data_IF_372506903647
#
_entry.id   IF_372506903647
#
_cell.length_a   1.000
_cell.length_b   1.000
_cell.length_c   1.000
_cell.angle_alpha   90.00
_cell.angle_beta   90.00
_cell.angle_gamma   90.00
#
_symmetry.space_group_name_H-M   'P 1'
#
loop_
_entity.id
_entity.type
_entity.pdbx_description
1 polymer ?
#
# COMPACT_ATOMS: atom_id res chain seq x y z
N UNK A 1 -0.54 4.37 11.08
CA UNK A 1 0.79 3.99 10.66
C UNK A 1 1.87 3.44 11.46
N UNK A 2 2.67 2.06 10.67
CA UNK A 2 3.76 1.90 11.15
C UNK A 2 4.94 2.06 10.92
N UNK A 3 6.13 2.34 11.34
CA UNK A 3 7.13 2.53 10.84
C UNK A 3 8.30 1.55 11.19
N UNK A 4 8.98 1.07 10.53
CA UNK A 4 10.21 -0.20 10.22
C UNK A 4 10.97 0.27 10.16
N UNK A 5 12.38 0.68 10.74
CA UNK A 5 13.71 0.99 10.21
C UNK A 5 14.97 0.29 10.46
N UNK A 6 14.27 -1.00 10.80
CA UNK A 6 16.00 -1.99 11.02
C UNK A 6 16.08 -2.31 10.00
N UNK A 7 15.93 -2.25 8.57
CA UNK A 7 16.36 -2.57 7.20
C UNK A 7 17.10 -1.71 6.36
N UNK A 8 17.30 -1.73 5.20
CA UNK A 8 18.56 -0.93 4.07
C UNK A 8 17.53 0.39 3.82
N UNK A 9 15.95 0.12 4.00
CA UNK A 9 15.34 1.23 3.95
C UNK A 9 14.26 0.94 4.95
N UNK A 10 13.98 2.52 5.06
CA UNK A 10 12.28 2.28 6.49
C UNK A 10 11.18 1.79 5.39
N UNK A 11 10.24 1.22 6.45
CA UNK A 11 9.21 0.94 5.86
C UNK A 11 8.13 1.58 6.17
N UNK A 12 7.27 2.34 5.79
CA UNK A 12 5.86 2.54 6.20
C UNK A 12 4.54 1.74 5.67
N UNK A 13 4.41 1.07 6.71
CA UNK A 13 2.96 0.44 6.89
C UNK A 13 1.58 0.87 6.94
N UNK A 14 0.86 0.80 5.90
CA UNK A 14 -0.59 1.72 5.93
C UNK A 14 -1.72 0.90 5.78
N UNK A 15 -2.78 0.77 6.91
CA UNK A 15 -3.62 -0.29 6.94
C UNK A 15 -4.96 0.75 6.83
N UNK A 16 -5.85 0.90 5.47
CA UNK A 16 -6.69 1.67 4.94
C UNK A 16 -8.03 0.88 5.35
N UNK A 17 -7.95 -0.78 6.16
CA UNK A 17 -9.34 -1.09 6.05
C UNK A 17 -10.18 0.07 6.57
N UNK A 18 -10.13 0.54 7.63
CA UNK A 18 -11.27 1.43 8.18
C UNK A 18 -11.08 2.77 7.80
N UNK A 19 -10.56 3.18 6.41
CA UNK A 19 -10.68 4.83 6.01
C UNK A 19 -11.59 4.85 4.95
N UNK A 20 -12.43 5.75 4.71
CA UNK A 20 -13.47 6.04 4.06
C UNK A 20 -12.65 6.37 2.54
N UNK A 21 -11.88 7.45 3.02
CA UNK A 21 -11.63 7.96 1.30
C UNK A 21 -9.90 8.56 1.40
N UNK A 22 -9.49 9.15 0.46
CA UNK A 22 -8.24 9.02 -0.49
C UNK A 22 -7.74 10.54 1.19
N UNK A 23 -8.64 11.43 1.41
CA UNK A 23 -8.54 12.12 2.21
C UNK A 23 -8.32 12.42 3.13
N UNK A 24 -8.96 11.56 4.34
CA UNK A 24 -8.11 10.81 5.30
C UNK A 24 -6.82 10.12 5.28
N UNK A 25 -6.30 9.81 3.73
CA UNK A 25 -5.02 8.95 3.96
C UNK A 25 -4.13 10.89 3.97
N UNK A 26 -4.76 11.26 3.11
CA UNK A 26 -3.75 12.83 3.29
C UNK A 26 -3.82 13.18 4.49
N UNK A 27 -4.80 13.42 5.15
CA UNK A 27 -4.67 14.08 6.88
C UNK A 27 -3.45 12.99 7.44
N UNK A 28 -3.36 11.98 7.15
CA UNK A 28 -2.75 11.31 7.65
C UNK A 28 -0.81 11.39 7.72
N UNK A 29 -0.63 12.79 6.39
CA UNK A 29 0.65 12.80 6.19
C UNK A 29 1.26 11.99 5.16
N UNK A 30 0.34 11.49 4.13
CA UNK A 30 0.88 10.20 3.17
C UNK A 30 1.88 10.80 2.18
N UNK A 31 1.78 12.21 1.55
CA UNK A 31 2.70 12.60 0.52
C UNK A 31 4.40 13.05 1.70
N UNK A 32 4.50 12.90 3.00
CA UNK A 32 5.46 13.63 3.64
C UNK A 32 6.04 11.98 3.60
N UNK A 33 5.47 10.40 3.79
CA UNK A 33 5.82 9.54 3.89
C UNK A 33 6.60 9.37 2.46
N UNK A 34 6.14 9.32 1.60
CA UNK A 34 6.19 9.53 0.19
C UNK A 34 7.53 10.08 -0.02
N UNK A 35 7.94 10.71 0.23
CA UNK A 35 9.20 12.08 0.25
C UNK A 35 10.30 11.39 0.93
N UNK A 36 10.41 10.31 2.02
CA UNK A 36 11.13 9.75 3.67
C UNK A 36 11.83 9.09 2.51
N UNK A 37 12.03 8.98 2.01
CA UNK A 37 13.17 7.41 0.26
C UNK A 37 13.16 6.39 1.13
N UNK A 38 11.93 5.48 1.78
CA UNK A 38 11.55 4.32 2.17
C UNK A 38 10.59 3.94 1.11
N UNK A 39 9.91 2.52 1.38
CA UNK A 39 8.47 1.70 0.83
C UNK A 39 7.67 2.11 1.42
N UNK A 40 6.91 2.25 0.63
CA UNK A 40 5.14 2.66 1.61
C UNK A 40 4.48 1.33 1.33
N UNK A 41 3.76 0.41 2.01
CA UNK A 41 3.32 -0.62 1.83
C UNK A 41 1.73 -0.22 2.22
N UNK A 42 0.83 -0.64 1.28
CA UNK A 42 -0.68 0.14 1.69
C UNK A 42 -1.45 -1.51 1.31
N UNK A 43 -2.04 -1.39 2.76
CA UNK A 43 -3.14 -2.61 2.31
C UNK A 43 -4.50 -2.19 2.48
N UNK A 44 -5.38 -2.89 1.73
CA UNK A 44 -6.99 -1.96 1.70
C UNK A 44 -6.62 -1.24 1.26
N UNK A 45 -5.90 -1.10 -0.16
CA UNK A 45 -5.81 0.04 -1.04
C UNK A 45 -6.47 0.60 -2.12
N UNK A 46 -8.02 -0.43 -2.04
CA UNK A 46 -8.71 -0.13 -3.16
C UNK A 46 -10.01 1.43 -2.23
N UNK A 47 -9.68 1.31 -0.76
CA UNK A 47 -10.34 2.60 -0.68
C UNK A 47 -10.08 4.16 -0.42
N UNK A 48 -8.35 4.05 -0.69
CA UNK A 48 -7.64 4.91 -1.45
C UNK A 48 -7.19 5.21 -2.74
N UNK A 49 -7.71 4.65 -3.84
CA UNK A 49 -7.22 4.27 -4.65
C UNK A 49 -6.50 6.03 -5.40
N UNK A 50 -6.94 6.70 -5.15
CA UNK A 50 -7.27 8.37 -5.27
C UNK A 50 -6.01 8.30 -5.17
N UNK A 51 -5.19 8.12 -4.33
CA UNK A 51 -4.08 8.46 -3.97
C UNK A 51 -2.80 7.76 -4.05
N UNK A 52 -3.15 6.80 -4.88
CA UNK A 52 -2.15 6.20 -5.20
C UNK A 52 -1.75 5.61 -6.52
N UNK A 53 -2.47 6.84 -7.24
CA UNK A 53 -2.28 7.12 -8.70
C UNK A 53 -0.56 7.47 -8.93
N UNK A 54 0.02 6.66 -10.07
CA UNK A 54 1.12 7.12 -10.17
C UNK A 54 1.93 5.88 -10.43
N UNK A 55 3.23 5.72 -9.79
CA UNK A 55 4.25 4.69 -9.91
C UNK A 55 4.02 3.61 -8.70
N UNK A 56 3.59 2.28 -8.67
CA UNK A 56 3.66 1.64 -8.10
C UNK A 56 3.13 0.11 -8.39
N UNK A 57 3.61 -0.60 -7.33
CA UNK A 57 3.72 -2.38 -7.62
C UNK A 57 2.38 -2.82 -7.00
N UNK A 58 1.61 -3.37 -7.57
CA UNK A 58 0.10 -3.61 -7.15
C UNK A 58 -0.10 -5.09 -6.82
N UNK A 59 -0.17 -6.00 -5.62
CA UNK A 59 0.10 -7.07 -5.24
C UNK A 59 -1.61 -7.15 -4.65
N UNK A 60 -1.84 -8.13 -5.53
CA UNK A 60 -3.58 -8.76 -5.57
C UNK A 60 -3.25 -10.48 -4.53
N UNK A 61 -3.45 -10.89 -3.38
CA UNK A 61 -3.58 -11.88 -3.08
C UNK A 61 -5.09 -12.68 -2.61
N UNK A 62 -5.19 -13.87 -3.39
CA UNK A 62 -6.25 -14.05 -3.28
C UNK A 62 -6.14 -15.73 -2.31
N UNK A 63 -7.24 -16.12 -2.24
CA UNK A 63 -7.42 -17.84 -1.72
C UNK A 63 -7.23 -18.75 -2.82
N UNK A 64 -6.88 -19.70 -2.43
CA UNK A 64 -6.83 -20.66 -3.62
C UNK A 64 -7.48 -21.82 -3.73
N UNK A 65 -7.51 -22.55 -4.14
CA UNK A 65 -9.03 -24.18 -3.88
C UNK A 65 -8.64 -24.82 -2.63
N UNK A 66 -7.54 -24.67 -2.00
CA UNK A 66 -7.67 -25.36 -0.41
C UNK A 66 -6.68 -24.16 0.24
N UNK A 67 -6.96 -25.14 1.55
CA UNK A 67 -6.42 -23.93 2.80
C UNK A 67 -5.06 -23.23 2.83
N UNK A 68 -4.61 -24.32 2.27
CA UNK A 68 -2.85 -23.58 2.16
C UNK A 68 -2.29 -22.82 1.01
N UNK A 69 -3.49 -22.36 -0.12
CA UNK A 69 -3.09 -21.97 -1.07
C UNK A 69 -3.55 -20.69 -1.35
N UNK A 70 -2.40 -19.80 -1.93
CA UNK A 70 -2.90 -18.54 -2.26
C UNK A 70 -2.40 -18.13 -3.67
N UNK A 71 -2.94 -17.22 -3.95
CA UNK A 71 -2.87 -17.00 -5.83
C UNK A 71 -2.52 -15.60 -5.74
N UNK A 72 -0.93 -15.41 -6.30
CA UNK A 72 -0.41 -13.79 -5.84
C UNK A 72 -0.34 -13.36 -6.84
N UNK A 73 -0.81 -12.11 -7.10
CA UNK A 73 -0.22 -11.37 -8.76
C UNK A 73 0.22 -9.95 -8.41
N UNK A 74 1.42 -9.68 -9.25
CA UNK A 74 1.73 -8.73 -8.75
C UNK A 74 1.95 -8.21 -10.26
N UNK A 75 1.59 -7.10 -10.52
CA UNK A 75 1.16 -5.70 -11.49
C UNK A 75 1.78 -4.88 -11.00
N UNK A 76 2.88 -4.98 -12.29
CA UNK A 76 3.77 -3.03 -12.16
C UNK A 76 3.07 -1.96 -12.96
N UNK A 77 2.39 -1.38 -12.57
CA UNK A 77 1.44 -0.27 -13.34
C UNK A 77 1.90 1.01 -12.51
N UNK A 78 0.58 1.89 -12.88
CA UNK A 78 1.34 3.69 -12.29
C UNK A 78 1.33 4.17 -13.19
N UNK A 79 1.09 3.81 -14.24
CA UNK A 79 1.26 4.94 -15.85
C UNK A 79 -0.23 5.30 -16.02
N UNK A 80 -0.67 6.87 -15.86
CA UNK A 80 -1.88 6.78 -16.11
C UNK A 80 -2.15 7.99 -16.74
#
# INVERSE_FOLDING_TARGET
>A
VNEYDGGRLPLFHFDMYRLGSADELFEIGWEDYLGRGGVCAVEWSENVAEALEGHCVRVDIRRGANDGQRFITMTEGGER
#
